data_IF_131654522531
#
_entry.id   IF_131654522531
#
_cell.length_a   1.000
_cell.length_b   1.000
_cell.length_c   1.000
_cell.angle_alpha   90.00
_cell.angle_beta   90.00
_cell.angle_gamma   90.00
#
_symmetry.space_group_name_H-M   'P 1'
#
loop_
_entity.id
_entity.type
_entity.pdbx_description
1 polymer ?
#
# COMPACT_ATOMS: atom_id res chain seq x y z
N UNK A 1 -19.45 -4.64 16.64
CA UNK A 1 -18.10 -3.91 15.63
C UNK A 1 -18.68 -2.96 15.11
N UNK A 2 -17.16 -1.59 14.91
CA UNK A 2 -17.96 -0.57 14.66
C UNK A 2 -17.39 -0.60 13.19
N UNK A 3 -18.69 -0.50 12.01
CA UNK A 3 -18.30 -0.59 10.70
C UNK A 3 -17.38 0.33 9.51
N UNK A 4 -17.53 1.22 8.89
CA UNK A 4 -17.06 2.05 8.18
C UNK A 4 -16.61 3.10 9.39
N UNK A 5 -15.10 3.44 9.28
CA UNK A 5 -14.44 4.98 10.19
C UNK A 5 -14.72 5.66 9.43
N UNK A 6 -15.79 6.83 9.03
CA UNK A 6 -15.68 8.11 9.00
C UNK A 6 -14.96 8.98 9.12
N UNK A 7 -14.07 8.73 10.08
CA UNK A 7 -12.25 9.15 10.42
C UNK A 7 -11.29 9.58 9.52
N UNK A 8 -11.71 8.43 8.81
CA UNK A 8 -10.53 7.61 7.62
C UNK A 8 -10.85 8.44 5.88
N UNK A 9 -9.58 9.39 5.77
CA UNK A 9 -10.04 9.96 4.35
C UNK A 9 -9.72 9.16 3.10
N UNK A 10 -9.07 7.70 3.07
CA UNK A 10 -9.05 6.90 2.35
C UNK A 10 -8.59 5.26 3.13
N UNK A 11 -8.78 4.24 1.88
CA UNK A 11 -8.61 3.00 2.64
C UNK A 11 -9.47 2.54 3.31
N UNK A 12 -11.25 3.16 3.50
CA UNK A 12 -11.88 2.33 4.19
C UNK A 12 -12.42 1.66 3.85
N UNK A 13 -12.57 1.01 3.07
CA UNK A 13 -12.42 -0.74 2.09
C UNK A 13 -11.50 -1.58 2.85
N UNK A 14 -10.41 -1.29 3.01
CA UNK A 14 -8.77 -1.69 3.57
C UNK A 14 -9.31 -2.20 5.25
N UNK A 15 -9.79 -1.18 5.85
CA UNK A 15 -9.99 -0.92 7.12
C UNK A 15 -10.77 -2.08 7.64
N UNK A 16 -12.00 -1.89 6.99
CA UNK A 16 -13.26 -3.10 7.20
C UNK A 16 -12.48 -4.33 6.75
N UNK A 17 -12.35 -4.67 5.52
CA UNK A 17 -11.97 -6.05 5.73
C UNK A 17 -11.00 -6.69 6.41
N UNK A 18 -9.63 -5.73 7.07
CA UNK A 18 -9.22 -6.25 8.18
C UNK A 18 -10.19 -6.34 9.72
N UNK A 19 -10.91 -5.36 10.34
CA UNK A 19 -12.43 -5.60 11.03
C UNK A 19 -12.93 -7.28 11.05
N UNK A 20 -13.11 -7.08 9.57
CA UNK A 20 -13.71 -8.12 9.35
C UNK A 20 -13.31 -9.58 9.15
N UNK A 21 -11.80 -9.67 9.03
CA UNK A 21 -10.98 -10.82 8.98
C UNK A 21 -10.81 -11.33 10.35
N UNK A 22 -10.95 -10.37 10.98
CA UNK A 22 -11.08 -10.95 12.75
C UNK A 22 -12.05 -11.40 13.42
N UNK A 23 -13.29 -11.39 12.56
CA UNK A 23 -14.37 -12.25 12.84
C UNK A 23 -14.22 -13.65 12.32
N UNK A 24 -13.49 -13.69 11.23
CA UNK A 24 -13.57 -15.67 11.10
C UNK A 24 -12.84 -15.24 9.49
N UNK A 25 -12.28 -16.81 8.80
CA UNK A 25 -12.01 -16.82 7.65
C UNK A 25 -12.70 -16.03 6.17
N UNK A 26 -12.41 -15.25 5.70
CA UNK A 26 -12.65 -14.79 4.51
C UNK A 26 -12.57 -15.53 3.50
N UNK A 27 -13.68 -16.24 3.12
CA UNK A 27 -13.76 -16.94 1.70
C UNK A 27 -13.42 -16.40 0.55
N UNK A 28 -12.74 -16.72 -0.55
CA UNK A 28 -12.33 -16.43 -1.56
C UNK A 28 -12.63 -16.96 -2.84
N UNK A 29 -13.75 -16.13 -3.70
CA UNK A 29 -14.00 -16.99 -5.22
C UNK A 29 -12.86 -16.78 -6.01
N UNK A 30 -12.31 -17.29 -6.88
CA UNK A 30 -11.47 -17.09 -8.16
C UNK A 30 -12.58 -17.16 -9.18
N UNK A 31 -13.28 -16.21 -9.42
CA UNK A 31 -14.17 -15.97 -10.58
C UNK A 31 -14.02 -14.32 -10.87
N UNK A 32 -14.06 -13.90 -12.06
CA UNK A 32 -14.78 -12.45 -12.12
C UNK A 32 -15.92 -11.93 -11.65
N UNK A 33 -16.20 -11.66 -10.75
CA UNK A 33 -17.62 -11.12 -10.40
C UNK A 33 -17.86 -9.87 -10.40
N UNK A 34 -16.63 -9.31 -10.66
CA UNK A 34 -16.91 -7.46 -10.54
C UNK A 34 -16.49 -7.07 -11.81
N UNK A 35 -16.99 -6.07 -12.70
CA UNK A 35 -16.50 -4.75 -14.00
C UNK A 35 -16.00 -3.92 -12.60
N UNK A 36 -14.88 -3.44 -12.80
CA UNK A 36 -14.19 -2.45 -12.25
C UNK A 36 -13.80 -1.64 -13.18
N UNK A 37 -14.45 0.07 -13.12
CA UNK A 37 -14.44 1.02 -14.08
C UNK A 37 -12.96 2.21 -13.44
N UNK A 38 -12.36 1.96 -14.61
CA UNK A 38 -11.09 3.26 -14.06
C UNK A 38 -11.53 4.32 -14.62
N UNK A 39 -12.14 4.97 -15.42
CA UNK A 39 -12.38 6.59 -15.89
C UNK A 39 -13.13 7.51 -15.09
N UNK A 40 -13.63 7.22 -13.87
CA UNK A 40 -14.44 8.16 -13.42
C UNK A 40 -12.86 9.27 -12.98
N UNK A 41 -13.67 10.74 -13.20
CA UNK A 41 -12.84 11.56 -12.87
C UNK A 41 -12.89 12.28 -11.55
N UNK A 42 -13.48 11.91 -10.33
CA UNK A 42 -13.44 12.28 -9.43
C UNK A 42 -13.07 10.92 -8.20
N UNK A 43 -11.83 9.75 -8.95
CA UNK A 43 -11.27 9.26 -8.18
C UNK A 43 -10.83 9.31 -6.81
N UNK A 44 -11.07 8.92 -5.76
CA UNK A 44 -10.11 9.42 -4.74
C UNK A 44 -9.18 9.45 -4.32
N UNK A 45 -8.00 8.34 -5.56
CA UNK A 45 -6.72 7.77 -5.60
C UNK A 45 -6.19 8.52 -6.56
N UNK A 46 -6.41 9.77 -6.73
CA UNK A 46 -6.01 10.96 -7.32
C UNK A 46 -5.10 11.83 -6.27
N UNK A 47 -6.58 11.80 -5.07
CA UNK A 47 -5.24 12.54 -4.18
C UNK A 47 -4.67 12.09 -3.60
N UNK A 48 -3.59 12.44 -3.98
CA UNK A 48 -2.23 11.43 -3.03
C UNK A 48 -1.99 11.67 -1.90
N UNK A 49 -2.18 12.63 -1.47
CA UNK A 49 -1.69 13.39 0.05
C UNK A 49 -2.62 12.46 0.76
N UNK A 50 -4.30 12.47 0.67
CA UNK A 50 -5.42 11.64 1.53
C UNK A 50 -5.16 10.09 1.23
N UNK A 51 -4.63 9.26 -0.03
CA UNK A 51 -4.51 8.28 -0.11
C UNK A 51 -2.94 7.74 0.74
N UNK A 52 -2.36 8.94 1.00
CA UNK A 52 -0.71 8.84 1.62
C UNK A 52 -1.22 8.58 3.03
N UNK A 53 -1.90 9.71 3.21
CA UNK A 53 -2.27 9.80 4.86
C UNK A 53 -3.17 8.73 5.23
N UNK A 54 -4.11 7.85 4.24
CA UNK A 54 -4.97 6.58 4.85
C UNK A 54 -4.12 5.75 5.12
N UNK A 55 -3.00 5.42 3.50
CA UNK A 55 -2.28 4.65 4.10
C UNK A 55 -1.19 4.33 5.33
N UNK A 56 -0.59 5.70 5.70
CA UNK A 56 0.18 5.98 7.22
C UNK A 56 -0.96 5.49 8.38
N UNK A 57 -2.13 6.02 8.08
CA UNK A 57 -3.10 5.92 9.28
C UNK A 57 -3.70 4.05 9.46
N UNK A 58 -4.03 3.72 8.47
CA UNK A 58 -4.23 1.98 8.72
C UNK A 58 -2.95 1.15 8.90
N UNK A 59 -1.64 1.95 8.32
CA UNK A 59 -0.52 1.05 8.83
C UNK A 59 -0.29 1.06 9.95
N UNK A 60 -0.48 2.42 10.71
CA UNK A 60 -0.31 2.22 12.57
C UNK A 60 -1.43 1.58 13.17
N UNK A 61 -2.56 1.50 12.64
CA UNK A 61 -3.51 0.26 13.44
C UNK A 61 -2.60 -1.17 13.15
N UNK A 62 -2.92 -1.50 12.45
CA UNK A 62 -2.11 -2.67 11.64
C UNK A 62 -0.86 -3.24 12.57
N UNK A 63 -0.05 -2.11 12.14
CA UNK A 63 1.45 -2.72 13.51
C UNK A 63 1.19 -2.07 14.83
N UNK A 64 0.19 -1.16 15.48
CA UNK A 64 -0.31 -1.45 16.91
C UNK A 64 -1.00 -2.91 17.42
N UNK A 65 -1.04 -3.34 16.46
CA UNK A 65 -2.23 -4.92 16.76
C UNK A 65 -1.63 -6.21 16.29
N UNK A 66 -0.17 -5.71 15.61
CA UNK A 66 0.80 -6.85 15.27
C UNK A 66 1.59 -6.37 16.15
N UNK A 67 1.63 -8.14 16.87
CA UNK A 67 2.95 -8.57 17.96
C UNK A 67 4.06 -7.72 17.48
N UNK A 68 5.56 -8.15 18.36
CA UNK A 68 6.81 -8.04 17.54
C UNK A 68 6.93 -8.50 16.56
N UNK A 69 6.61 -10.15 16.39
CA UNK A 69 7.32 -10.50 15.58
C UNK A 69 6.88 -10.33 14.18
N UNK A 70 7.32 -10.27 13.03
CA UNK A 70 7.03 -9.76 11.66
C UNK A 70 7.24 -8.02 11.72
N UNK A 71 7.24 -6.98 12.51
CA UNK A 71 7.22 -5.99 12.73
C UNK A 71 8.09 -5.04 11.39
N UNK A 72 9.11 -6.00 11.11
CA UNK A 72 10.31 -5.37 10.47
C UNK A 72 9.96 -5.40 9.01
N UNK A 73 9.22 -6.56 8.73
CA UNK A 73 9.05 -6.97 7.47
C UNK A 73 7.97 -6.31 7.11
N UNK A 74 6.87 -6.32 7.70
CA UNK A 74 5.27 -5.81 7.57
C UNK A 74 6.01 -3.90 7.25
N UNK A 75 6.87 -3.77 8.61
CA UNK A 75 7.57 -2.24 8.06
C UNK A 75 7.84 -1.84 6.19
N UNK A 76 8.97 -2.81 5.89
CA UNK A 76 9.57 -3.00 4.44
C UNK A 76 8.19 -3.03 3.35
N UNK A 77 7.49 -3.60 3.60
CA UNK A 77 6.69 -3.90 2.80
C UNK A 77 5.33 -2.70 2.79
N UNK A 78 5.27 -2.12 3.45
CA UNK A 78 4.71 -0.76 3.93
C UNK A 78 5.62 0.08 2.90
N UNK A 79 7.19 0.57 2.99
CA UNK A 79 7.68 1.43 2.33
C UNK A 79 7.74 1.00 1.02
N UNK A 80 7.82 0.09 1.07
CA UNK A 80 8.11 -0.65 -1.09
C UNK A 80 6.55 0.04 -1.07
N UNK A 81 5.36 0.08 -0.94
CA UNK A 81 3.72 0.08 -1.08
C UNK A 81 4.02 1.73 -1.33
N UNK A 82 4.88 2.63 -0.35
CA UNK A 82 4.49 4.36 -0.16
C UNK A 82 5.63 4.87 -1.53
N UNK A 83 7.06 3.54 -2.16
CA UNK A 83 7.17 3.83 -3.03
C UNK A 83 6.97 3.52 -4.43
N UNK A 84 5.89 2.90 -4.42
CA UNK A 84 4.77 2.56 -5.70
C UNK A 84 4.17 3.68 -5.41
N UNK A 85 3.38 4.41 -4.98
CA UNK A 85 2.72 5.59 -4.78
C UNK A 85 3.46 6.34 -5.53
N UNK A 86 4.23 6.43 -4.87
CA UNK A 86 5.33 7.63 -5.30
C UNK A 86 5.86 7.92 -6.87
N UNK A 87 6.18 6.19 -7.67
CA UNK A 87 6.49 5.94 -9.12
C UNK A 87 5.05 6.32 -9.93
N UNK A 88 4.19 5.62 -9.41
CA UNK A 88 2.81 5.43 -10.48
C UNK A 88 1.56 6.61 -10.32
N UNK A 89 2.36 7.61 -9.05
CA UNK A 89 1.13 8.58 -8.86
C UNK A 89 1.62 10.25 -8.78
N UNK A 90 2.79 10.06 -8.27
CA UNK A 90 3.47 11.33 -7.79
C UNK A 90 4.59 11.82 -9.11
N UNK A 91 4.99 10.18 -9.69
CA UNK A 91 6.56 11.12 -10.66
C UNK A 91 7.46 11.36 -9.31
N UNK A 92 7.40 11.25 -8.21
CA UNK A 92 8.31 11.61 -7.47
C UNK A 92 9.66 11.07 -7.11
N UNK A 93 10.53 10.53 -7.92
CA UNK A 93 11.46 9.63 -7.81
C UNK A 93 12.54 9.41 -7.11
N UNK A 94 12.72 10.40 -6.48
CA UNK A 94 14.12 10.42 -4.90
C UNK A 94 12.93 10.02 -4.30
N UNK A 95 11.58 10.65 -3.94
CA UNK A 95 10.90 9.77 -2.47
C UNK A 95 10.79 8.29 -2.57
N UNK A 96 10.30 7.95 -4.11
CA UNK A 96 10.27 6.59 -4.42
C UNK A 96 11.79 6.23 -3.62
N UNK A 97 13.13 6.14 -4.25
CA UNK A 97 14.06 5.76 -4.34
C UNK A 97 14.56 5.66 -2.60
N UNK A 98 14.26 6.49 -1.68
CA UNK A 98 14.22 6.79 -0.35
C UNK A 98 13.53 5.77 0.77
N UNK A 99 12.04 5.23 -0.03
CA UNK A 99 11.55 4.49 0.71
C UNK A 99 11.80 2.90 0.16
N UNK A 100 12.22 2.52 -0.88
CA UNK A 100 13.06 1.60 -1.34
C UNK A 100 14.27 1.35 -0.78
N UNK A 101 15.15 2.27 -0.37
CA UNK A 101 16.02 2.19 0.21
C UNK A 101 15.92 1.29 1.92
N UNK A 102 14.99 2.15 2.45
CA UNK A 102 14.67 2.28 3.70
C UNK A 102 13.93 0.68 4.28
N UNK A 103 13.31 0.39 3.04
CA UNK A 103 12.61 -0.94 3.05
C UNK A 103 13.70 -1.93 3.07
N UNK A 104 14.88 -2.03 2.28
CA UNK A 104 16.01 -2.81 2.18
C UNK A 104 16.85 -3.18 3.60
N UNK A 105 17.08 -1.77 3.86
CA UNK A 105 17.93 -1.43 5.43
C UNK A 105 16.57 -2.29 6.30
N UNK A 106 15.23 -2.29 7.03
CA UNK A 106 14.33 -2.70 7.58
C UNK A 106 14.50 -4.27 7.33
N UNK A 107 14.37 -4.63 6.53
CA UNK A 107 14.03 -6.42 6.26
C UNK A 107 14.32 -6.93 4.64
N UNK A 108 16.06 -7.10 4.68
CA UNK A 108 16.22 -7.66 3.50
C UNK A 108 15.88 -8.91 3.10
N UNK A 109 13.95 -9.18 2.71
CA UNK A 109 13.55 -10.50 2.55
C UNK A 109 13.90 -10.89 1.44
N UNK A 110 14.02 -12.22 0.93
CA UNK A 110 13.55 -12.41 -0.78
C UNK A 110 12.59 -11.26 -1.43
N UNK A 111 11.33 -11.87 -0.78
CA UNK A 111 10.08 -10.89 -1.03
C UNK A 111 10.35 -9.14 -1.30
N UNK A 112 11.07 -8.63 -0.52
CA UNK A 112 11.57 -6.79 -0.40
C UNK A 112 12.38 -7.05 -1.67
N UNK A 113 13.18 -7.90 -1.80
CA UNK A 113 14.56 -7.77 -3.09
C UNK A 113 14.04 -7.91 -3.85
N UNK A 114 12.68 -8.69 -4.64
CA UNK A 114 12.36 -8.83 -5.66
C UNK A 114 11.14 -7.41 -5.67
N UNK A 115 10.69 -7.51 -4.94
CA UNK A 115 9.47 -6.04 -5.26
C UNK A 115 10.35 -4.90 -5.04
N UNK A 116 11.91 -4.75 -4.43
CA UNK A 116 12.73 -3.16 -4.33
C UNK A 116 13.44 -3.58 -6.13
N UNK A 117 13.62 -4.50 -6.66
CA UNK A 117 14.13 -4.58 -8.14
C UNK A 117 12.88 -4.28 -8.81
N UNK A 118 12.00 -5.16 -9.00
CA UNK A 118 11.05 -4.45 -9.82
C UNK A 118 10.16 -3.23 -9.69
N UNK A 119 10.31 -2.51 -8.69
CA UNK A 119 10.10 -0.41 -8.40
C UNK A 119 11.04 0.02 -9.21
N UNK A 120 12.22 -0.75 -9.03
CA UNK A 120 13.52 0.26 -9.72
C UNK A 120 13.79 0.06 -11.08
N UNK A 121 13.10 -1.22 -11.36
CA UNK A 121 12.49 -1.24 -12.78
C UNK A 121 11.18 -0.11 -13.65
N UNK A 122 10.71 -0.27 -13.19
CA UNK A 122 9.44 0.20 -12.97
C UNK A 122 9.61 2.13 -13.52
N UNK A 123 10.94 2.43 -12.45
CA UNK A 123 10.98 3.63 -12.19
C UNK A 123 12.10 4.35 -13.69
N UNK A 124 12.64 3.45 -14.11
CA UNK A 124 13.39 3.43 -15.39
C UNK A 124 12.67 3.44 -16.62
N UNK A 125 11.82 3.01 -17.05
CA UNK A 125 10.66 2.45 -17.55
C UNK A 125 9.85 3.92 -17.99
N UNK A 126 9.69 4.36 -16.76
CA UNK A 126 8.53 5.64 -16.46
C UNK A 126 9.15 7.05 -16.66
N UNK A 127 10.91 7.07 -16.47
CA UNK A 127 11.82 8.01 -16.43
C UNK A 127 12.17 8.34 -18.08
N UNK A 128 11.96 7.40 -18.79
CA UNK A 128 12.49 7.51 -19.73
C UNK A 128 11.10 8.28 -21.08
N UNK A 129 10.18 8.28 -20.65
CA UNK A 129 9.15 8.82 -20.68
C UNK A 129 8.49 10.11 -20.59
N UNK A 130 9.81 10.61 -19.94
CA UNK A 130 9.91 12.34 -20.20
C UNK A 130 10.90 13.11 -20.73
#
# INVERSE_FOLDING_TARGET
>A
MKGFDVGLPTCEDWDLWLKLAKLGPLPVVQAPLVEYTYEATNKLSRDVTKLMLGHELVFARISAESGSDGHGRLSALHDLKRAELHIRVTGEAVKALRFIWSALSRSPSSEVLRRAAHLMGLMTAHGARL
#
